data_IF_672883210896
#
_entry.id   IF_672883210896
#
_cell.length_a   1.000
_cell.length_b   1.000
_cell.length_c   1.000
_cell.angle_alpha   90.00
_cell.angle_beta   90.00
_cell.angle_gamma   90.00
#
_symmetry.space_group_name_H-M   'P 1'
#
loop_
_entity.id
_entity.type
_entity.pdbx_description
1 polymer ?
#
# COMPACT_ATOMS: atom_id res chain seq x y z
N UNK A 1 -6.44 -17.00 -7.05
CA UNK A 1 -7.29 -15.88 -6.79
C UNK A 1 -7.75 -14.74 -5.57
N UNK A 2 -7.66 -15.60 -3.96
CA UNK A 2 -8.04 -15.61 -2.82
C UNK A 2 -6.67 -14.57 -2.19
N UNK A 3 -5.34 -15.24 -2.84
CA UNK A 3 -4.44 -14.97 -2.26
C UNK A 3 -3.42 -13.47 -3.27
N UNK A 4 -3.92 -13.50 -4.19
CA UNK A 4 -3.70 -11.82 -5.20
C UNK A 4 -3.94 -10.79 -4.88
N UNK A 5 -5.16 -10.80 -4.06
CA UNK A 5 -6.31 -9.65 -3.62
C UNK A 5 -5.29 -9.47 -1.88
N UNK A 6 -5.40 -10.47 -1.25
CA UNK A 6 -4.43 -10.30 0.20
C UNK A 6 -3.20 -9.19 -0.25
N UNK A 7 -2.45 -9.12 -1.28
CA UNK A 7 -1.30 -8.57 -1.31
C UNK A 7 -1.66 -7.16 -1.95
N UNK A 8 -1.98 -7.17 -2.99
CA UNK A 8 -2.63 -6.09 -3.57
C UNK A 8 -2.72 -4.91 -2.36
N UNK A 9 -3.74 -5.84 -1.65
CA UNK A 9 -3.92 -5.03 -0.01
C UNK A 9 -3.08 -4.97 0.94
N UNK A 10 -1.78 -5.39 1.20
CA UNK A 10 -0.98 -5.73 1.89
C UNK A 10 0.45 -4.47 1.00
N UNK A 11 0.18 -4.10 0.11
CA UNK A 11 0.88 -2.91 -0.66
C UNK A 11 0.01 -1.67 -0.59
N UNK A 12 -1.32 -1.59 -1.04
CA UNK A 12 -1.71 -0.83 -0.66
C UNK A 12 -1.95 -0.42 1.24
N UNK A 13 -1.52 -1.08 1.65
CA UNK A 13 -1.33 -1.46 3.25
C UNK A 13 0.07 -0.32 3.86
N UNK A 14 0.93 -1.16 2.83
CA UNK A 14 2.18 -0.24 3.12
C UNK A 14 2.38 1.09 2.77
N UNK A 15 1.78 1.61 1.62
CA UNK A 15 1.59 2.77 1.53
C UNK A 15 0.28 3.55 2.48
N UNK A 16 -0.49 2.81 3.42
CA UNK A 16 -1.35 3.61 4.23
C UNK A 16 -0.92 3.24 5.33
N UNK A 17 -0.24 2.75 5.90
CA UNK A 17 0.56 2.18 7.22
C UNK A 17 1.63 2.81 7.65
N UNK A 18 1.78 4.30 7.06
CA UNK A 18 2.71 5.05 7.51
C UNK A 18 2.47 5.87 8.81
N UNK A 19 2.88 4.84 9.95
CA UNK A 19 2.68 5.66 10.94
C UNK A 19 2.70 4.72 12.18
N UNK A 20 3.49 4.27 12.90
CA UNK A 20 3.20 3.55 14.62
C UNK A 20 4.51 4.33 15.58
N UNK A 21 4.22 4.82 16.70
CA UNK A 21 5.09 4.45 17.53
C UNK A 21 4.79 3.75 18.81
N UNK A 22 5.44 2.81 19.05
CA UNK A 22 5.71 2.28 20.98
C UNK A 22 5.80 3.44 21.81
N UNK A 23 5.39 3.46 22.95
CA UNK A 23 5.42 3.80 24.17
C UNK A 23 6.64 3.04 24.69
N UNK A 24 7.81 2.81 24.94
CA UNK A 24 8.56 2.64 25.41
C UNK A 24 9.04 3.61 26.38
N UNK A 25 8.27 3.76 27.42
CA UNK A 25 9.02 4.79 28.93
C UNK A 25 10.44 3.90 29.41
N UNK A 26 11.25 4.66 28.75
CA UNK A 26 12.61 4.76 29.27
C UNK A 26 13.04 6.81 29.09
N UNK A 27 13.16 7.02 30.35
CA UNK A 27 13.79 8.55 30.87
C UNK A 27 15.17 8.53 29.65
N UNK A 28 15.30 9.69 29.27
CA UNK A 28 16.41 9.58 28.15
C UNK A 28 16.56 11.41 28.50
N UNK A 29 18.19 11.63 28.64
CA UNK A 29 18.36 13.16 29.08
C UNK A 29 17.97 14.10 27.84
N UNK A 30 17.73 14.99 28.05
CA UNK A 30 17.17 16.22 27.03
C UNK A 30 18.35 15.97 25.88
N UNK A 31 17.94 15.31 24.81
CA UNK A 31 18.11 15.76 23.36
C UNK A 31 17.09 16.55 22.82
N UNK A 32 17.34 17.85 21.87
CA UNK A 32 16.63 18.85 21.48
C UNK A 32 15.45 17.96 20.95
N UNK A 33 14.28 17.88 20.85
CA UNK A 33 13.19 17.54 20.51
C UNK A 33 12.70 18.24 19.31
N UNK A 34 13.18 18.08 17.61
CA UNK A 34 13.03 18.67 17.04
C UNK A 34 11.99 17.70 15.56
N UNK A 35 12.10 16.83 15.97
CA UNK A 35 11.55 15.45 15.34
C UNK A 35 10.28 14.96 16.00
N UNK A 36 9.43 15.76 17.25
CA UNK A 36 8.14 15.06 17.35
C UNK A 36 7.59 14.67 15.67
N UNK A 37 5.95 14.09 16.59
CA UNK A 37 4.99 13.43 15.49
C UNK A 37 4.20 14.55 14.48
N UNK A 38 4.59 14.62 13.55
CA UNK A 38 3.60 15.87 12.28
C UNK A 38 2.56 16.01 12.69
N UNK A 39 2.58 17.55 12.67
CA UNK A 39 0.77 18.04 13.31
C UNK A 39 0.17 18.43 11.55
N UNK A 40 -0.85 17.48 11.02
CA UNK A 40 -1.64 17.55 10.10
C UNK A 40 -2.23 18.59 10.07
N UNK A 41 -3.10 19.35 9.11
CA UNK A 41 -3.90 20.43 9.14
C UNK A 41 -4.66 19.76 8.17
N UNK A 42 -6.18 20.67 8.14
CA UNK A 42 -7.47 19.95 7.09
C UNK A 42 -6.57 20.55 5.57
N UNK A 43 -6.27 20.33 4.78
CA UNK A 43 -6.26 20.95 3.51
C UNK A 43 -4.42 20.33 3.40
N UNK A 44 -3.87 19.90 3.60
CA UNK A 44 -2.53 19.47 3.81
C UNK A 44 -2.79 18.26 2.70
N UNK A 45 -1.68 17.90 1.68
CA UNK A 45 -1.73 17.14 1.06
C UNK A 45 -0.73 16.58 0.75
N UNK A 46 -0.25 15.45 -0.04
CA UNK A 46 0.86 15.11 -0.73
C UNK A 46 0.40 13.96 -1.91
N UNK A 47 1.08 14.38 -3.12
CA UNK A 47 1.52 13.91 -4.37
C UNK A 47 2.24 12.88 -5.11
N UNK A 48 2.12 11.63 -5.14
CA UNK A 48 2.78 10.71 -5.10
C UNK A 48 2.86 9.91 -6.56
N UNK A 49 4.27 9.52 -7.12
CA UNK A 49 4.60 8.95 -8.32
C UNK A 49 4.85 7.35 -7.75
N UNK A 50 4.46 6.56 -8.11
CA UNK A 50 4.97 4.92 -7.91
C UNK A 50 5.08 4.62 -9.26
N UNK A 51 6.42 4.84 -9.39
CA UNK A 51 7.01 4.12 -10.42
C UNK A 51 6.94 2.55 -10.59
N UNK A 52 7.00 1.88 -9.64
CA UNK A 52 6.98 0.47 -9.63
C UNK A 52 6.15 0.28 -8.43
N UNK A 53 5.31 -0.96 -8.79
CA UNK A 53 4.62 -1.98 -7.75
C UNK A 53 4.44 -3.27 -8.65
N UNK A 54 5.84 -4.23 -8.37
CA UNK A 54 5.72 -5.62 -9.09
C UNK A 54 5.42 -6.44 -8.01
N UNK A 55 4.65 -7.65 -7.57
CA UNK A 55 4.50 -8.34 -7.31
C UNK A 55 4.57 -10.09 -7.92
N UNK A 56 4.55 -10.85 -7.60
CA UNK A 56 4.76 -12.37 -7.85
C UNK A 56 4.64 -12.88 -6.88
N UNK A 57 4.04 -14.17 -7.02
CA UNK A 57 2.97 -15.26 -6.18
C UNK A 57 3.12 -16.43 -7.18
N UNK A 58 4.67 -17.90 -6.46
CA UNK A 58 4.33 -18.76 -6.89
C UNK A 58 3.90 -19.56 -5.72
N UNK A 59 3.19 -20.75 -5.73
CA UNK A 59 2.65 -21.60 -4.88
C UNK A 59 1.78 -22.48 -5.47
N UNK A 60 2.26 -23.92 -4.79
CA UNK A 60 1.74 -25.55 -5.20
C UNK A 60 1.35 -25.36 -6.85
N UNK A 61 2.53 -24.87 -7.60
CA UNK A 61 2.58 -24.85 -9.30
C UNK A 61 1.71 -24.13 -9.61
N UNK A 62 0.83 -22.88 -8.81
CA UNK A 62 0.28 -21.67 -9.55
C UNK A 62 1.16 -20.51 -9.47
N UNK A 63 1.19 -19.98 -10.65
CA UNK A 63 2.06 -18.72 -10.61
C UNK A 63 1.13 -17.38 -10.91
N UNK A 64 0.94 -16.34 -10.31
CA UNK A 64 1.03 -14.80 -10.58
C UNK A 64 1.63 -13.87 -9.94
N UNK A 65 1.96 -13.00 -11.55
CA UNK A 65 2.39 -11.48 -11.78
C UNK A 65 1.40 -10.43 -11.24
N UNK A 66 1.84 -9.40 -11.36
CA UNK A 66 1.12 -8.14 -11.20
C UNK A 66 2.01 -7.15 -11.44
N UNK A 67 2.45 -6.25 -12.23
CA UNK A 67 3.17 -5.15 -12.48
C UNK A 67 2.06 -3.43 -12.60
N UNK A 68 2.59 -3.02 -11.66
CA UNK A 68 1.56 -1.76 -11.60
C UNK A 68 2.41 -0.29 -11.10
N UNK A 69 2.26 0.39 -12.09
CA UNK A 69 2.74 2.05 -11.65
C UNK A 69 0.91 2.98 -11.42
N UNK A 70 0.98 3.75 -10.12
CA UNK A 70 0.57 5.15 -10.17
C UNK A 70 0.87 5.84 -10.22
N UNK A 71 0.07 7.21 -11.14
CA UNK A 71 0.26 8.12 -11.37
C UNK A 71 -0.68 9.08 -10.51
N UNK A 72 -0.03 10.09 -10.08
CA UNK A 72 -0.74 11.17 -9.33
C UNK A 72 -1.56 10.47 -8.45
N UNK A 73 -1.05 9.74 -7.20
CA UNK A 73 -1.60 8.98 -5.96
C UNK A 73 -1.27 10.36 -5.26
N UNK A 74 -3.01 11.12 -4.99
CA UNK A 74 -2.80 12.19 -4.13
C UNK A 74 -3.46 11.33 -2.35
N UNK A 75 -2.94 12.15 -1.21
CA UNK A 75 -3.44 11.64 -0.98
C UNK A 75 -3.58 13.19 0.31
N UNK A 76 -5.24 13.47 0.82
CA UNK A 76 -5.41 14.92 0.97
C UNK A 76 -6.08 14.50 2.26
N UNK A 77 -5.78 15.46 3.59
CA UNK A 77 -6.38 15.45 5.05
C UNK A 77 -7.48 16.08 4.90
N UNK A 78 -8.70 15.61 4.62
CA UNK A 78 -9.89 15.86 4.40
C UNK A 78 -10.65 16.28 6.27
N UNK A 79 -10.04 15.64 7.19
CA UNK A 79 -10.61 16.24 8.68
C UNK A 79 -10.30 15.65 9.77
N UNK A 80 -10.52 15.98 11.12
CA UNK A 80 -9.44 15.92 11.86
C UNK A 80 -10.56 15.59 12.92
N UNK A 81 -9.92 14.84 14.05
CA UNK A 81 -10.77 15.13 15.52
C UNK A 81 -9.42 14.56 16.47
N UNK A 82 -10.18 15.03 17.92
CA UNK A 82 -8.91 14.81 18.86
C UNK A 82 -8.19 13.83 18.73
N UNK A 83 -7.94 12.64 18.25
CA UNK A 83 -7.19 11.52 17.83
C UNK A 83 -6.99 11.21 16.73
N UNK A 84 -7.49 11.62 15.93
CA UNK A 84 -7.00 10.78 14.48
C UNK A 84 -6.95 11.55 13.13
N UNK A 85 -6.45 11.77 12.36
CA UNK A 85 -6.79 12.19 10.80
C UNK A 85 -7.96 11.57 9.87
N UNK A 86 -8.48 12.05 9.19
CA UNK A 86 -9.12 11.43 8.03
C UNK A 86 -8.70 11.79 6.37
N UNK A 87 -7.98 10.71 6.31
CA UNK A 87 -7.31 10.81 4.96
C UNK A 87 -8.14 10.68 3.52
N UNK A 88 -8.22 11.61 2.10
CA UNK A 88 -8.67 10.83 1.43
C UNK A 88 -7.16 10.11 0.02
N UNK A 89 -8.06 9.20 -0.56
CA UNK A 89 -6.85 9.21 -1.55
C UNK A 89 -7.30 8.79 -2.84
N UNK A 90 -7.01 9.23 -3.93
CA UNK A 90 -7.41 9.17 -5.43
C UNK A 90 -5.84 9.14 -6.00
N UNK A 91 -6.06 8.64 -6.95
CA UNK A 91 -5.34 8.39 -8.58
C UNK A 91 -5.61 7.47 -9.57
N UNK A 92 -4.33 7.22 -10.24
CA UNK A 92 -4.54 6.69 -11.78
C UNK A 92 -3.93 5.06 -11.39
N UNK A 93 -3.99 3.81 -12.12
CA UNK A 93 -3.66 2.64 -12.00
C UNK A 93 -3.42 2.57 -13.01
N UNK A 94 -1.90 1.92 -13.68
CA UNK A 94 -2.22 0.77 -14.75
C UNK A 94 -0.78 0.12 -14.81
N UNK A 95 -1.45 -1.31 -15.17
CA UNK A 95 -0.98 -2.36 -15.18
C UNK A 95 -0.98 -3.62 -15.84
N UNK A 96 -0.05 -4.84 -15.49
CA UNK A 96 -0.31 -5.75 -16.28
C UNK A 96 -0.47 -6.73 -15.07
N UNK A 97 -1.14 -8.08 -15.47
CA UNK A 97 -1.57 -9.08 -14.40
C UNK A 97 -1.72 -10.24 -15.20
N UNK A 98 -0.59 -11.53 -14.71
CA UNK A 98 -0.50 -12.60 -15.43
C UNK A 98 -0.97 -13.63 -14.15
N UNK A 99 -1.68 -14.54 -14.58
CA UNK A 99 -1.89 -15.70 -13.63
C UNK A 99 -2.12 -17.34 -14.34
N UNK A 100 -1.38 -18.04 -14.09
CA UNK A 100 -1.25 -19.33 -14.67
C UNK A 100 -1.76 -20.58 -13.02
N UNK A 101 -2.67 -21.43 -13.47
CA UNK A 101 -3.04 -22.15 -12.58
C UNK A 101 -2.35 -23.47 -12.27
N UNK A 102 -1.24 -23.51 -13.11
CA UNK A 102 -0.56 -24.77 -13.21
C UNK A 102 -1.19 -25.84 -14.00
N UNK A 103 -2.36 -25.68 -14.62
CA UNK A 103 -2.82 -27.24 -15.07
C UNK A 103 -3.10 -26.84 -16.62
N UNK A 104 -2.36 -26.02 -16.49
CA UNK A 104 -2.56 -25.41 -18.80
C UNK A 104 -3.54 -24.50 -18.65
N UNK A 105 -3.89 -23.51 -17.31
CA UNK A 105 -5.03 -22.47 -17.84
C UNK A 105 -4.36 -21.37 -17.68
N UNK A 106 -4.05 -20.24 -18.66
CA UNK A 106 -3.22 -18.87 -18.40
C UNK A 106 -3.96 -17.71 -18.67
N UNK A 107 -4.28 -17.12 -17.82
CA UNK A 107 -5.26 -15.64 -17.98
C UNK A 107 -4.05 -14.38 -18.05
N UNK A 108 -3.98 -13.48 -19.07
CA UNK A 108 -2.98 -12.34 -19.19
C UNK A 108 -3.96 -11.19 -19.55
N UNK A 109 -3.71 -10.18 -18.89
CA UNK A 109 -4.24 -8.68 -19.31
C UNK A 109 -4.14 -7.59 -18.90
N UNK A 110 -4.24 -6.58 -19.37
CA UNK A 110 -3.93 -5.03 -18.76
C UNK A 110 -5.12 -4.44 -17.98
N UNK A 111 -4.69 -4.01 -16.84
CA UNK A 111 -5.24 -2.76 -16.23
C UNK A 111 -5.67 -1.49 -17.01
N UNK A 112 -6.75 -1.12 -17.38
CA UNK A 112 -6.86 -0.49 -18.75
C UNK A 112 -8.26 0.56 -17.73
N UNK A 113 -7.76 2.21 -17.74
CA UNK A 113 -8.36 3.31 -17.08
C UNK A 113 -8.61 2.60 -15.33
N UNK A 114 -7.81 2.48 -14.84
CA UNK A 114 -7.65 1.82 -13.46
C UNK A 114 -7.31 3.14 -12.58
N UNK A 115 -8.83 3.13 -12.08
CA UNK A 115 -8.69 4.32 -10.80
C UNK A 115 -8.75 3.97 -9.36
N UNK A 116 -8.54 4.62 -8.38
CA UNK A 116 -9.20 4.69 -7.08
C UNK A 116 -10.26 5.93 -7.01
N UNK A 117 -11.55 5.71 -7.04
CA UNK A 117 -12.54 6.58 -7.18
C UNK A 117 -13.24 6.88 -5.88
N UNK A 118 -12.65 6.26 -5.06
CA UNK A 118 -12.75 6.86 -3.26
C UNK A 118 -11.78 6.08 -2.71
N UNK A 119 -10.94 6.36 -1.88
CA UNK A 119 -10.02 6.32 -0.92
C UNK A 119 -10.11 6.76 0.52
N UNK A 120 -10.04 6.27 1.62
CA UNK A 120 -10.59 6.73 2.98
C UNK A 120 -9.17 5.88 3.90
N UNK A 121 -8.74 6.64 4.59
CA UNK A 121 -7.56 6.04 5.78
C UNK A 121 -8.32 6.77 6.88
N UNK A 122 -7.60 6.10 7.95
CA UNK A 122 -7.79 6.58 9.19
C UNK A 122 -6.55 6.74 10.04
N UNK A 123 -5.74 8.03 10.31
CA UNK A 123 -4.98 7.49 10.90
C UNK A 123 -4.46 8.48 12.01
N UNK A 124 -4.59 7.61 12.99
CA UNK A 124 -3.68 7.93 14.29
C UNK A 124 -2.83 9.13 14.24
N UNK A 125 -3.37 10.48 15.64
CA UNK A 125 -2.29 11.62 15.49
C UNK A 125 -1.04 11.22 16.50
N UNK A 126 -1.32 10.33 17.63
CA UNK A 126 -0.06 10.49 18.38
C UNK A 126 0.88 9.67 17.95
N UNK A 127 1.26 8.60 17.07
CA UNK A 127 2.06 8.10 16.30
C UNK A 127 1.74 7.76 14.90
N UNK A 128 1.15 8.41 13.89
CA UNK A 128 0.36 8.50 12.63
C UNK A 128 0.16 6.84 12.28
N UNK A 129 -0.71 6.05 12.99
CA UNK A 129 -0.63 4.99 12.92
C UNK A 129 -2.18 4.35 12.52
N UNK A 130 -1.97 3.60 10.82
CA UNK A 130 -3.24 3.49 10.01
C UNK A 130 -3.97 2.83 11.09
N UNK A 131 -5.09 3.16 11.47
CA UNK A 131 -6.15 2.34 12.21
C UNK A 131 -7.16 1.42 11.00
N UNK A 132 -7.53 2.23 10.06
CA UNK A 132 -8.54 1.79 9.27
C UNK A 132 -7.97 2.27 7.18
N UNK A 133 -8.71 1.41 6.59
CA UNK A 133 -8.86 1.79 5.64
C UNK A 133 -9.89 0.99 5.18
N UNK A 134 -10.20 1.94 3.79
CA UNK A 134 -11.30 1.56 2.72
C UNK A 134 -11.10 2.59 1.29
N UNK A 135 -11.06 1.57 -0.05
CA UNK A 135 -10.78 1.84 -1.08
C UNK A 135 -11.75 0.87 -2.22
N UNK A 136 -12.24 1.89 -3.40
CA UNK A 136 -13.20 1.33 -4.48
C UNK A 136 -12.42 1.48 -5.31
N UNK A 137 -11.85 0.90 -6.41
CA UNK A 137 -11.18 0.86 -7.71
C UNK A 137 -11.94 0.53 -8.55
N UNK A 138 -11.89 1.59 -9.62
CA UNK A 138 -12.43 1.30 -10.67
C UNK A 138 -11.86 0.80 -11.84
N UNK A 139 -12.36 -0.04 -12.83
CA UNK A 139 -11.06 -0.55 -13.84
C UNK A 139 -11.74 -1.16 -14.66
N UNK A 140 -11.60 -1.45 -15.83
CA UNK A 140 -11.43 -2.01 -17.13
C UNK A 140 -10.34 -2.95 -17.64
N UNK A 141 -10.51 -4.50 -16.81
CA UNK A 141 -9.37 -5.22 -17.54
C UNK A 141 -9.58 -5.54 -18.65
N UNK A 142 -8.94 -5.56 -19.65
CA UNK A 142 -8.53 -6.17 -20.96
C UNK A 142 -7.86 -7.31 -20.85
N UNK A 143 -8.69 -8.52 -21.21
CA UNK A 143 -8.00 -9.86 -20.89
C UNK A 143 -7.49 -10.02 -22.71
N UNK A 144 -6.22 -9.89 -22.34
CA UNK A 144 -5.50 -10.82 -23.56
C UNK A 144 -5.23 -11.95 -23.93
N UNK A 145 -5.19 -12.95 -23.05
CA UNK A 145 -4.50 -14.36 -23.16
C UNK A 145 -5.64 -14.95 -22.10
N UNK A 146 -6.77 -15.92 -22.52
CA UNK A 146 -7.79 -16.90 -22.30
C UNK A 146 -7.79 -17.93 -22.97
N UNK A 147 -7.83 -19.15 -22.79
CA UNK A 147 -8.29 -20.32 -23.64
C UNK A 147 -9.93 -20.10 -24.24
N UNK A 148 -10.63 -19.49 -23.26
CA UNK A 148 -12.05 -19.35 -24.12
C UNK A 148 -12.38 -18.16 -24.54
N UNK A 149 -11.44 -17.32 -25.08
CA UNK A 149 -11.63 -15.50 -25.36
C UNK A 149 -10.73 -15.55 -26.99
N UNK A 150 -10.69 -15.94 -27.72
CA UNK A 150 -9.58 -15.33 -28.53
C UNK A 150 -9.26 -14.37 -28.62
N UNK A 151 -10.20 -13.01 -28.43
CA UNK A 151 -9.97 -11.37 -28.85
C UNK A 151 -10.18 -11.45 -27.65
N UNK A 152 -9.31 -10.31 -27.40
CA UNK A 152 -9.22 -9.08 -26.12
C UNK A 152 -10.59 -9.24 -25.73
N UNK A 153 -11.25 -9.26 -24.61
CA UNK A 153 -12.55 -9.02 -23.77
C UNK A 153 -11.96 -7.63 -23.17
N UNK A 154 -12.92 -6.73 -22.92
CA UNK A 154 -12.95 -5.74 -22.00
C UNK A 154 -14.00 -5.96 -20.76
N UNK A 155 -13.52 -6.46 -19.48
CA UNK A 155 -14.20 -6.47 -18.52
C UNK A 155 -14.27 -5.59 -17.64
N UNK A 156 -15.36 -4.37 -17.14
CA UNK A 156 -15.61 -3.52 -16.39
C UNK A 156 -15.29 -4.48 -14.84
N UNK A 157 -14.60 -3.80 -13.87
CA UNK A 157 -14.33 -4.24 -12.80
C UNK A 157 -15.01 -3.03 -11.57
N UNK A 158 -15.49 -3.29 -10.56
CA UNK A 158 -15.43 -2.80 -9.59
C UNK A 158 -14.48 -3.31 -8.19
N UNK A 159 -13.37 -2.95 -7.68
CA UNK A 159 -12.99 -3.64 -6.17
C UNK A 159 -13.15 -2.87 -4.85
N UNK A 160 -13.82 -3.04 -4.21
CA UNK A 160 -13.76 -2.68 -2.85
C UNK A 160 -12.73 -3.68 -1.82
N UNK A 161 -11.83 -2.45 -1.21
CA UNK A 161 -11.00 -2.90 -0.18
C UNK A 161 -11.54 -2.75 1.17
N UNK A 162 -11.01 -3.23 2.19
CA UNK A 162 -11.39 -2.79 3.57
C UNK A 162 -10.13 -3.39 4.44
N UNK A 163 -9.69 -2.44 5.08
CA UNK A 163 -8.62 -2.59 5.48
C UNK A 163 -8.83 -2.58 7.13
N UNK A 164 -8.14 -3.59 8.48
CA UNK A 164 -8.67 -3.06 9.81
C UNK A 164 -7.18 -3.52 10.40
N UNK A 165 -6.25 -2.74 10.95
CA UNK A 165 -5.46 -3.51 11.92
C UNK A 165 -6.23 -4.04 13.41
N UNK A 166 -5.58 -5.06 13.78
CA UNK A 166 -6.30 -4.93 15.39
C UNK A 166 -5.46 -4.61 16.14
N UNK A 167 -4.10 -4.24 15.60
CA UNK A 167 -3.45 -3.47 17.04
C UNK A 167 -2.68 -2.49 15.77
N UNK A 168 -3.18 -0.71 15.69
CA UNK A 168 -3.15 -0.35 14.33
C UNK A 168 -0.80 -0.19 15.05
N UNK A 169 -0.44 -0.04 14.01
CA UNK A 169 0.86 -0.05 14.40
C UNK A 169 1.59 0.95 13.02
N UNK A 170 2.84 2.08 13.80
CA UNK A 170 3.36 2.75 12.69
C UNK A 170 4.61 1.75 12.00
N UNK A 171 5.12 2.47 10.79
CA UNK A 171 6.73 1.91 10.16
C UNK A 171 7.60 3.58 10.74
N UNK A 172 7.15 4.40 11.85
CA UNK A 172 8.24 5.19 12.33
C UNK A 172 7.67 5.25 13.67
N UNK A 173 8.80 5.29 14.24
CA UNK A 173 8.70 5.06 15.81
C UNK A 173 9.55 6.67 16.15
N UNK A 174 8.57 7.63 16.46
CA UNK A 174 9.12 8.66 16.96
C UNK A 174 9.51 9.14 18.59
N UNK A 175 10.41 10.37 18.69
CA UNK A 175 11.00 10.85 17.80
C UNK A 175 12.26 10.23 17.08
N UNK A 176 12.08 10.87 15.75
CA UNK A 176 13.33 10.05 14.61
C UNK A 176 14.86 11.18 15.03
N UNK A 177 15.88 10.66 14.91
CA UNK A 177 16.77 11.30 15.15
C UNK A 177 18.36 10.09 14.35
N UNK A 178 19.19 10.73 13.97
CA UNK A 178 20.06 10.49 12.88
C UNK A 178 20.81 9.00 14.09
N UNK A 179 21.01 8.03 13.25
CA UNK A 179 21.66 6.11 14.34
C UNK A 179 20.64 5.89 15.04
N UNK A 180 19.48 6.16 15.08
CA UNK A 180 18.04 5.83 16.16
C UNK A 180 17.87 4.45 15.40
N UNK A 181 18.40 3.35 16.32
CA UNK A 181 17.91 1.71 15.88
C UNK A 181 16.51 1.64 16.65
N UNK A 182 15.47 0.72 16.12
CA UNK A 182 13.92 0.75 16.62
C UNK A 182 13.64 -0.46 15.99
N UNK A 183 12.77 -0.92 16.87
CA UNK A 183 11.64 -2.35 16.05
C UNK A 183 10.16 -2.46 16.28
N UNK A 184 10.08 -2.39 15.25
CA UNK A 184 8.78 -2.61 15.21
C UNK A 184 7.58 -3.68 15.20
N UNK A 185 7.23 -3.56 15.73
CA UNK A 185 6.57 -5.28 16.66
C UNK A 185 5.62 -5.93 15.36
N UNK A 186 5.52 -7.22 15.48
CA UNK A 186 4.67 -7.71 14.31
C UNK A 186 3.24 -7.80 14.75
N UNK A 187 2.33 -7.38 13.76
CA UNK A 187 0.99 -7.23 14.13
C UNK A 187 -0.26 -7.59 12.69
N UNK A 188 -1.10 -8.28 13.27
CA UNK A 188 -2.23 -8.70 12.14
C UNK A 188 -2.91 -7.37 11.28
N UNK A 189 -3.28 -8.20 10.64
CA UNK A 189 -4.25 -6.89 9.53
C UNK A 189 -5.37 -8.26 9.06
N UNK A 190 -6.18 -7.55 8.72
CA UNK A 190 -7.27 -8.44 8.22
C UNK A 190 -8.09 -7.14 7.15
N UNK A 191 -7.84 -7.79 6.04
CA UNK A 191 -8.65 -7.28 4.31
C UNK A 191 -9.52 -8.17 4.14
N UNK A 192 -10.64 -7.08 3.44
CA UNK A 192 -12.22 -8.08 3.15
C UNK A 192 -11.63 -6.97 1.75
N UNK A 193 -12.31 -7.96 0.22
CA UNK A 193 -11.92 -7.61 -0.71
C UNK A 193 -13.23 -8.41 -1.47
N UNK A 194 -14.22 -7.63 -2.22
CA UNK A 194 -14.74 -7.80 -3.51
C UNK A 194 -14.73 -7.83 -4.60
N UNK A 195 -14.27 -8.04 -5.12
CA UNK A 195 -14.66 -7.93 -6.61
C UNK A 195 -15.98 -8.32 -7.65
N UNK A 196 -16.66 -7.16 -7.85
CA UNK A 196 -17.65 -6.96 -8.85
C UNK A 196 -17.57 -7.02 -9.91
N UNK A 197 -18.65 -7.92 -11.26
CA UNK A 197 -18.35 -7.31 -12.65
C UNK A 197 -19.60 -7.93 -13.44
N UNK A 198 -20.19 -6.71 -13.95
CA UNK A 198 -21.09 -7.21 -14.98
C UNK A 198 -21.30 -8.23 -15.75
N UNK A 199 -20.09 -8.46 -16.24
CA UNK A 199 -19.59 -10.13 -16.67
C UNK A 199 -19.51 -11.12 -16.18
N UNK A 200 -19.02 -10.92 -14.70
CA UNK A 200 -19.30 -12.16 -13.23
C UNK A 200 -20.65 -12.62 -13.53
N UNK A 201 -21.83 -11.40 -13.53
CA UNK A 201 -23.02 -11.74 -12.88
C UNK A 201 -23.64 -12.79 -14.24
N UNK A 202 -23.14 -11.65 -15.99
CA UNK A 202 -23.94 -12.32 -16.55
C UNK A 202 -23.16 -14.58 -16.53
N UNK A 203 -22.46 -14.53 -16.86
CA UNK A 203 -21.55 -15.74 -16.35
C UNK A 203 -22.04 -16.84 -15.37
N UNK A 204 -22.76 -15.91 -14.36
CA UNK A 204 -22.80 -16.73 -13.15
C UNK A 204 -24.57 -17.17 -13.74
N UNK A 205 -25.26 -16.29 -14.30
CA UNK A 205 -26.75 -17.00 -14.92
C UNK A 205 -26.48 -18.31 -16.05
N UNK A 206 -25.55 -17.75 -17.03
CA UNK A 206 -25.27 -19.20 -17.88
C UNK A 206 -24.71 -20.43 -17.55
N UNK A 207 -23.96 -19.75 -16.47
CA UNK A 207 -22.79 -20.96 -16.06
C UNK A 207 -23.10 -20.90 -14.11
N UNK A 208 -24.00 -21.92 -13.92
CA UNK A 208 -24.45 -21.81 -12.17
C UNK A 208 -23.34 -22.29 -10.91
N UNK A 209 -22.23 -22.43 -11.30
CA UNK A 209 -21.15 -22.68 -11.13
C UNK A 209 -20.29 -21.65 -10.93
N UNK A 210 -20.54 -20.85 -11.75
CA UNK A 210 -19.43 -19.37 -11.85
C UNK A 210 -20.15 -18.02 -10.83
N UNK A 211 -18.62 -18.20 -10.15
CA UNK A 211 -19.40 -16.79 -9.29
C UNK A 211 -19.77 -15.68 -9.74
N UNK A 212 -20.74 -15.11 -9.19
CA UNK A 212 -21.63 -14.06 -9.00
C UNK A 212 -20.57 -12.68 -8.70
N UNK A 213 -19.93 -12.74 -7.99
CA UNK A 213 -19.22 -11.74 -7.31
C UNK A 213 -17.69 -12.61 -6.45
N UNK A 214 -16.67 -12.25 -6.44
CA UNK A 214 -15.43 -12.65 -5.66
C UNK A 214 -15.09 -12.15 -4.47
N UNK A 215 -15.57 -13.17 -3.53
CA UNK A 215 -15.45 -12.18 -2.16
C UNK A 215 -14.14 -12.83 -1.70
N UNK A 216 -13.46 -12.03 -1.00
CA UNK A 216 -11.83 -12.55 0.42
C UNK A 216 -11.54 -12.33 1.41
N UNK A 217 -11.63 -13.03 2.33
CA UNK A 217 -11.20 -12.32 3.54
C UNK A 217 -9.88 -13.02 3.92
N UNK A 218 -8.81 -12.28 4.44
CA UNK A 218 -7.72 -12.42 4.40
C UNK A 218 -7.30 -11.93 5.83
N UNK A 219 -6.49 -12.72 6.66
CA UNK A 219 -5.66 -12.18 7.54
C UNK A 219 -4.70 -12.28 7.45
N UNK A 220 -3.86 -11.50 7.47
CA UNK A 220 -1.83 -11.50 7.45
C UNK A 220 -1.40 -10.87 8.49
N UNK A 221 -0.15 -11.74 8.64
CA UNK A 221 1.01 -10.88 9.54
C UNK A 221 1.82 -10.37 9.18
N UNK A 222 2.16 -9.37 9.00
CA UNK A 222 3.03 -8.31 9.04
C UNK A 222 3.79 -8.79 10.24
N UNK A 223 5.38 -8.87 9.92
CA UNK A 223 5.85 -9.97 10.66
C UNK A 223 6.93 -8.51 11.28
N UNK A 224 7.52 -8.91 12.76
CA UNK A 224 8.29 -7.59 13.36
C UNK A 224 9.30 -7.44 12.13
N UNK A 225 10.04 -6.27 12.35
CA UNK A 225 10.74 -5.25 11.18
C UNK A 225 12.03 -4.76 12.28
N UNK A 226 12.97 -4.77 11.97
CA UNK A 226 13.98 -3.95 12.64
C UNK A 226 14.70 -3.02 11.72
N UNK A 227 14.85 -1.94 12.21
CA UNK A 227 15.28 -0.90 11.13
C UNK A 227 16.76 0.24 11.41
N UNK A 228 17.13 1.02 11.05
CA UNK A 228 18.15 1.58 11.53
C UNK A 228 17.60 3.46 10.82
N UNK A 229 17.85 4.07 11.31
CA UNK A 229 17.29 5.91 10.99
C UNK A 229 18.72 6.82 10.86
N UNK A 230 18.81 7.24 9.35
CA UNK A 230 20.06 7.86 9.14
C UNK A 230 19.96 9.14 8.47
N UNK A 231 20.08 10.08 9.30
CA UNK A 231 19.94 11.61 8.42
C UNK A 231 20.77 11.68 7.47
N UNK A 232 19.90 12.03 5.92
CA UNK A 232 20.50 12.66 4.76
C UNK A 232 19.78 13.28 3.39
N UNK A 233 21.03 13.80 2.45
CA UNK A 233 19.83 14.88 1.92
C UNK A 233 19.51 14.13 0.85
N UNK A 234 18.16 14.01 0.43
CA UNK A 234 17.34 13.28 -0.48
C UNK A 234 16.55 14.17 -1.26
N UNK A 235 17.27 13.77 -2.98
CA UNK A 235 15.86 14.72 -4.21
C UNK A 235 15.10 13.48 -4.12
N UNK A 236 14.15 13.95 -4.69
CA UNK A 236 13.18 13.53 -5.33
C UNK A 236 12.33 14.72 -6.23
N UNK A 237 11.19 14.51 -6.76
CA UNK A 237 10.85 15.26 -8.11
C UNK A 237 9.56 16.24 -7.32
N UNK A 238 9.41 16.34 -5.97
CA UNK A 238 8.67 17.89 -5.34
C UNK A 238 10.47 18.58 -4.53
N UNK A 239 11.31 17.85 -4.67
CA UNK A 239 12.38 18.99 -4.39
C UNK A 239 13.26 18.17 -3.65
N UNK A 240 14.57 19.11 -3.15
CA UNK A 240 15.40 18.61 -1.86
C UNK A 240 15.20 18.40 -0.50
N UNK A 241 15.22 17.34 0.28
CA UNK A 241 15.05 17.71 1.45
C UNK A 241 15.73 16.66 2.49
N UNK A 242 16.20 17.44 3.46
CA UNK A 242 16.98 16.33 4.70
C UNK A 242 15.78 15.56 5.13
N UNK A 243 16.36 14.62 4.94
CA UNK A 243 15.17 13.31 5.36
C UNK A 243 15.81 11.97 6.40
N UNK A 244 14.54 11.26 7.25
CA UNK A 244 15.57 10.12 7.38
C UNK A 244 15.64 8.58 6.81
N UNK A 245 16.64 8.67 6.42
CA UNK A 245 16.68 7.00 5.89
C UNK A 245 16.33 6.10 7.05
N UNK A 246 15.51 5.58 6.97
CA UNK A 246 14.77 4.50 7.52
C UNK A 246 14.82 3.30 6.60
N UNK A 247 16.14 2.70 6.99
CA UNK A 247 16.46 1.38 6.09
C UNK A 247 16.07 -0.17 7.11
N UNK A 248 15.49 -1.19 6.48
CA UNK A 248 15.16 -2.34 7.52
C UNK A 248 15.96 -3.58 6.77
N UNK A 249 16.14 -3.72 7.63
CA UNK A 249 17.06 -5.15 7.81
C UNK A 249 17.07 -6.40 7.79
N UNK A 250 15.66 -6.48 8.38
CA UNK A 250 15.00 -7.61 9.09
C UNK A 250 13.25 -7.81 8.45
N UNK A 251 13.28 -9.09 8.08
CA UNK A 251 11.53 -8.79 7.04
C UNK A 251 11.31 -8.41 5.39
N UNK A 252 11.44 -7.61 5.88
CA UNK A 252 11.39 -6.33 4.29
C UNK A 252 13.02 -5.97 4.19
N UNK A 253 13.86 -5.87 3.41
CA UNK A 253 14.74 -5.17 2.54
C UNK A 253 14.38 -3.73 1.92
N UNK A 254 15.00 -2.56 2.62
CA UNK A 254 14.70 -1.26 1.88
C UNK A 254 14.30 -0.47 2.68
N UNK A 255 14.32 0.99 2.24
CA UNK A 255 14.31 1.92 2.69
C UNK A 255 12.50 2.81 2.79
N UNK A 256 12.59 3.35 3.41
CA UNK A 256 11.78 4.59 3.67
C UNK A 256 12.20 5.86 4.17
N UNK A 257 12.29 7.03 3.25
CA UNK A 257 12.95 8.68 3.41
C UNK A 257 11.50 9.33 3.94
N UNK A 258 11.41 9.92 5.58
CA UNK A 258 10.85 10.65 5.99
C UNK A 258 11.44 12.26 6.26
N UNK A 259 10.66 12.55 5.58
CA UNK A 259 11.14 14.15 5.87
C UNK A 259 10.39 15.09 6.87
N UNK A 260 10.89 15.67 8.09
CA UNK A 260 10.11 16.39 9.21
C UNK A 260 9.61 18.00 7.95
N UNK A 261 10.49 18.43 7.26
CA UNK A 261 9.68 19.38 6.21
C UNK A 261 8.60 19.32 5.34
N UNK A 262 8.51 18.31 5.46
CA UNK A 262 7.11 17.44 4.84
C UNK A 262 6.04 16.90 5.15
N UNK A 263 6.60 16.32 6.34
CA UNK A 263 5.37 15.94 7.54
C UNK A 263 5.07 14.69 7.22
N UNK A 264 5.99 13.76 6.19
CA UNK A 264 5.28 12.91 5.53
C UNK A 264 6.94 12.07 4.59
N UNK A 265 6.07 10.92 4.15
CA UNK A 265 7.30 10.26 3.02
C UNK A 265 7.72 10.92 1.80
N UNK A 266 8.76 10.72 1.34
CA UNK A 266 8.95 11.40 0.14
C UNK A 266 9.49 10.69 -0.76
N UNK A 267 10.10 9.35 -0.32
CA UNK A 267 10.61 7.86 -0.97
C UNK A 267 10.31 6.95 -0.43
N UNK A 268 9.74 5.87 -1.20
CA UNK A 268 10.04 4.41 -0.44
C UNK A 268 11.05 3.48 -1.72
N UNK A 269 11.41 2.57 -0.96
CA UNK A 269 12.01 1.62 -1.96
C UNK A 269 12.44 0.17 -1.25
N UNK A 270 11.58 -0.39 -1.19
CA UNK A 270 11.43 -1.84 -1.03
C UNK A 270 11.38 -2.89 -1.38
N UNK A 271 11.82 -4.06 -1.28
CA UNK A 271 12.11 -5.52 -2.08
C UNK A 271 11.69 -6.62 -0.78
N UNK A 272 10.76 -7.40 -1.34
CA UNK A 272 10.59 -8.43 -0.52
C UNK A 272 10.67 -9.57 -1.53
N UNK A 273 11.27 -10.46 -1.14
CA UNK A 273 11.85 -11.47 -1.84
C UNK A 273 11.57 -13.15 -0.87
N UNK A 274 11.02 -13.75 -0.65
CA UNK A 274 11.03 -15.44 -0.08
C UNK A 274 10.60 -16.07 -1.14
N UNK A 275 10.40 -17.52 -0.73
CA UNK A 275 10.28 -18.61 -1.82
C UNK A 275 9.18 -18.15 -2.34
N UNK A 276 8.31 -17.56 -1.53
CA UNK A 276 6.55 -17.93 -2.53
C UNK A 276 6.49 -16.29 -2.97
N UNK A 277 6.83 -15.68 -2.35
CA UNK A 277 6.51 -14.02 -2.67
C UNK A 277 7.48 -12.90 -3.01
N UNK A 278 7.79 -12.31 -4.50
CA UNK A 278 8.70 -11.69 -4.58
C UNK A 278 7.87 -10.18 -4.74
N UNK A 279 8.16 -8.82 -3.94
CA UNK A 279 7.51 -7.76 -3.77
C UNK A 279 8.70 -6.47 -4.43
N UNK A 280 8.48 -6.26 -5.21
CA UNK A 280 9.41 -4.28 -5.61
C UNK A 280 8.48 -3.33 -5.71
N UNK A 281 8.56 -2.15 -5.12
CA UNK A 281 7.95 -0.83 -4.69
C UNK A 281 9.46 0.28 -4.55
N UNK A 282 8.84 1.04 -5.77
CA UNK A 282 9.41 2.54 -5.92
C UNK A 282 8.52 3.70 -6.05
N UNK A 283 8.42 4.74 -5.32
CA UNK A 283 7.42 5.79 -4.86
C UNK A 283 8.28 6.72 -4.96
N UNK A 284 7.81 7.94 -4.90
CA UNK A 284 8.37 9.07 -4.62
C UNK A 284 7.31 10.30 -4.50
N UNK A 285 7.83 11.22 -3.81
CA UNK A 285 7.07 12.28 -3.88
C UNK A 285 7.13 13.06 -5.19
N UNK A 286 5.94 13.92 -5.54
CA UNK A 286 6.12 14.56 -6.60
C UNK A 286 5.95 16.03 -6.11
N UNK A 287 4.80 16.11 -5.33
CA UNK A 287 4.52 17.85 -4.70
C UNK A 287 3.43 17.18 -3.50
N UNK A 288 3.37 18.84 -2.84
CA UNK A 288 2.78 18.35 -1.34
C UNK A 288 2.80 20.04 -1.09
N UNK A 289 1.40 20.34 -0.18
CA UNK A 289 0.99 21.37 0.73
C UNK A 289 0.73 21.36 1.53
N UNK A 290 1.77 20.74 2.71
CA UNK A 290 2.16 20.48 3.78
C UNK A 290 2.98 21.90 3.99
N UNK A 291 3.25 22.87 5.22
CA UNK A 291 3.49 23.83 5.30
C UNK A 291 4.25 23.74 6.99
#
# INVERSE_FOLDING_TARGET
>A
MKRLISLIVCTLLMFSATGLAYNATNEVENISMDDDVPVWENGDSWRYNIAKLSFQLNQSGQQMSLDMSMTDLLIDVIGTTETSYKLAVSGNINGLFDYDDGAGTTIGGILFITRISSGEIKIRKADLAAENAYFVIKSIALVLEHPLAPIPLPIPLTITININQEIPRSLIDFPLYDGKEGIIPETNIDANIRVESFVLKILHSLIHDFPEEIYVEQNVTLPMLMYTATEEQVSVEAGNYTAYNIDFFEGILGSIYYAPAVGNYIKAVAEINTMDIMLDVKAQLKDTTYR
#
